data_IF_226778947637
#
_entry.id   IF_226778947637
#
_cell.length_a   1.000
_cell.length_b   1.000
_cell.length_c   1.000
_cell.angle_alpha   90.00
_cell.angle_beta   90.00
_cell.angle_gamma   90.00
#
_symmetry.space_group_name_H-M   'P 1'
#
loop_
_entity.id
_entity.type
_entity.pdbx_description
1 polymer ?
#
# COMPACT_ATOMS: atom_id res chain seq x y z
N UNK A 1 -19.36 3.90 -12.98
CA UNK A 1 -19.42 3.12 -11.86
C UNK A 1 -20.67 3.96 -11.05
N UNK A 2 -21.35 3.00 -10.56
CA UNK A 2 -23.12 4.00 -10.13
C UNK A 2 -22.70 3.52 -8.77
N UNK A 3 -23.12 4.32 -7.59
CA UNK A 3 -22.81 4.65 -6.15
C UNK A 3 -24.42 3.96 -5.90
N UNK A 4 -23.96 2.72 -4.76
CA UNK A 4 -25.46 2.12 -4.72
C UNK A 4 -25.75 2.65 -3.29
N UNK A 5 -24.76 2.94 -2.35
CA UNK A 5 -24.92 3.10 -1.19
C UNK A 5 -24.37 4.75 -0.75
N UNK A 6 -25.26 5.58 -1.13
CA UNK A 6 -24.93 7.32 -0.80
C UNK A 6 -24.37 7.25 0.44
N UNK A 7 -25.04 6.77 1.10
CA UNK A 7 -24.97 7.11 3.16
C UNK A 7 -23.65 6.52 2.94
N UNK A 8 -22.96 5.59 2.58
CA UNK A 8 -21.60 5.06 3.03
C UNK A 8 -20.70 6.19 2.07
N UNK A 9 -21.01 6.74 0.95
CA UNK A 9 -19.82 7.48 0.33
C UNK A 9 -20.16 9.03 1.26
N UNK A 10 -20.95 9.09 1.66
CA UNK A 10 -21.35 10.61 2.80
C UNK A 10 -20.37 10.22 4.20
N UNK A 11 -20.18 8.79 4.66
CA UNK A 11 -19.63 8.50 5.35
C UNK A 11 -18.21 9.09 5.49
N UNK A 12 -18.02 8.05 4.46
CA UNK A 12 -16.32 8.02 3.76
C UNK A 12 -15.71 9.82 3.92
N UNK A 13 -16.42 10.61 3.65
CA UNK A 13 -16.33 12.02 3.45
C UNK A 13 -16.41 12.99 4.70
N UNK A 14 -17.46 12.17 5.68
CA UNK A 14 -17.27 12.79 6.93
C UNK A 14 -16.21 12.71 7.85
N UNK A 15 -15.79 11.40 7.52
CA UNK A 15 -14.19 10.73 8.10
C UNK A 15 -12.86 11.27 7.66
N UNK A 16 -13.33 12.27 6.17
CA UNK A 16 -12.59 13.09 5.76
C UNK A 16 -12.38 14.40 5.51
N UNK A 17 -13.40 15.01 6.83
CA UNK A 17 -13.99 16.27 6.85
C UNK A 17 -12.60 17.12 7.61
N UNK A 18 -12.25 17.04 8.37
CA UNK A 18 -10.87 17.70 8.86
C UNK A 18 -9.66 17.71 8.12
N UNK A 19 -9.31 16.18 7.22
CA UNK A 19 -8.16 16.21 6.48
C UNK A 19 -8.17 16.87 5.13
N UNK A 20 -7.06 17.79 4.81
CA UNK A 20 -6.43 17.89 3.65
C UNK A 20 -5.70 17.56 2.84
N UNK A 21 -4.58 16.24 2.88
CA UNK A 21 -4.30 15.53 2.45
C UNK A 21 -4.54 14.10 2.55
N UNK A 22 -4.78 13.13 1.87
CA UNK A 22 -4.92 11.86 1.86
C UNK A 22 -3.31 11.02 1.10
N UNK A 23 -2.86 10.45 1.99
CA UNK A 23 -1.17 9.71 1.78
C UNK A 23 -2.23 8.16 0.84
N UNK A 24 -2.08 7.69 0.11
CA UNK A 24 -2.61 6.04 -0.44
C UNK A 24 -0.97 5.77 -0.09
N UNK A 25 -0.93 4.52 0.21
CA UNK A 25 0.50 3.08 0.67
C UNK A 25 0.07 2.52 -0.16
N UNK A 26 0.88 1.96 -0.67
CA UNK A 26 1.05 -0.11 -1.37
C UNK A 26 2.48 0.05 -0.88
N UNK A 27 2.68 -1.46 -0.15
CA UNK A 27 4.02 -1.77 0.09
C UNK A 27 4.27 -3.08 -1.02
N UNK A 28 5.52 -3.57 -0.91
CA UNK A 28 6.06 -4.54 -1.34
C UNK A 28 6.76 -4.91 -0.53
N UNK A 29 6.69 -6.70 -0.60
CA UNK A 29 8.10 -7.00 0.61
C UNK A 29 8.10 -8.40 0.31
N UNK A 30 9.46 -8.73 1.14
CA UNK A 30 10.05 -10.19 0.63
C UNK A 30 9.30 -11.00 0.42
N UNK A 31 9.17 -11.97 -0.59
CA UNK A 31 8.28 -13.26 -0.46
C UNK A 31 8.55 -14.67 -1.09
N UNK A 32 7.95 -15.18 -1.05
CA UNK A 32 8.27 -16.52 -1.76
C UNK A 32 7.08 -17.25 -1.83
N UNK A 33 6.97 -18.56 -2.73
CA UNK A 33 5.62 -19.55 -3.32
C UNK A 33 6.16 -20.43 -3.48
N UNK A 34 5.16 -21.36 -3.38
CA UNK A 34 5.22 -22.84 -2.99
C UNK A 34 5.36 -22.80 -5.08
N UNK A 35 6.31 -23.90 -5.33
CA UNK A 35 6.21 -24.02 -6.88
C UNK A 35 5.08 -25.40 -6.99
N UNK A 36 4.35 -24.59 -8.41
CA UNK A 36 3.24 -24.81 -9.30
C UNK A 36 3.13 -26.58 -9.67
N UNK A 37 2.14 -27.06 -8.86
CA UNK A 37 1.62 -28.07 -9.13
C UNK A 37 1.94 -28.56 -7.91
N UNK A 38 2.48 -28.63 -6.84
CA UNK A 38 2.47 -29.40 -5.33
C UNK A 38 1.39 -29.90 -4.54
N UNK A 39 1.24 -30.69 -4.35
CA UNK A 39 -0.50 -31.01 -3.20
C UNK A 39 -0.16 -30.47 -1.86
N UNK A 40 -1.21 -30.36 -1.03
CA UNK A 40 -1.13 -29.93 0.54
C UNK A 40 -0.30 -30.52 1.44
N UNK A 41 0.37 -31.79 0.81
CA UNK A 41 1.27 -32.70 1.80
C UNK A 41 2.41 -32.83 1.32
N UNK A 42 2.86 -32.17 -0.16
CA UNK A 42 3.64 -31.91 -0.70
C UNK A 42 4.53 -30.73 -0.23
N UNK A 43 3.41 -29.66 0.22
CA UNK A 43 3.57 -28.35 0.53
C UNK A 43 4.22 -28.25 1.79
N UNK A 44 3.95 -29.22 2.57
CA UNK A 44 4.26 -29.22 4.22
C UNK A 44 5.64 -29.88 4.04
N UNK A 45 6.29 -30.29 3.51
CA UNK A 45 7.60 -30.63 3.81
C UNK A 45 8.40 -29.49 2.83
N UNK A 46 7.57 -28.63 1.48
CA UNK A 46 8.15 -27.77 1.26
C UNK A 46 8.57 -26.80 1.98
N UNK A 47 10.11 -26.38 1.96
CA UNK A 47 10.59 -25.11 3.08
C UNK A 47 10.52 -24.46 1.50
N UNK A 48 9.44 -23.00 1.94
CA UNK A 48 9.94 -21.62 1.60
C UNK A 48 11.41 -20.61 2.07
N UNK A 49 11.56 -20.11 1.27
CA UNK A 49 12.72 -19.43 1.85
C UNK A 49 12.37 -17.78 2.81
N UNK A 50 11.18 -17.23 2.26
CA UNK A 50 10.34 -16.33 2.97
C UNK A 50 9.07 -17.00 3.45
N UNK A 51 9.02 -17.15 4.78
CA UNK A 51 7.11 -17.76 5.37
C UNK A 51 6.60 -16.21 5.42
N UNK A 52 5.53 -15.77 5.41
CA UNK A 52 4.54 -15.06 5.64
C UNK A 52 4.67 -14.07 6.96
N UNK A 53 5.25 -14.94 7.43
CA UNK A 53 5.38 -14.00 8.97
C UNK A 53 6.81 -13.37 9.09
N UNK A 54 7.71 -13.73 8.25
CA UNK A 54 8.81 -13.07 7.92
C UNK A 54 9.46 -12.49 6.91
N UNK A 55 7.98 -11.97 6.14
CA UNK A 55 7.83 -10.82 4.91
C UNK A 55 8.88 -9.29 5.63
N UNK A 56 9.34 -9.23 4.68
CA UNK A 56 9.93 -7.77 5.08
C UNK A 56 9.75 -6.67 4.33
N UNK A 57 9.27 -5.22 4.58
CA UNK A 57 8.98 -4.30 3.82
C UNK A 57 10.63 -4.03 2.24
N UNK A 58 9.94 -4.17 1.21
CA UNK A 58 11.30 -3.95 0.94
C UNK A 58 11.06 -2.64 -0.76
N UNK A 59 9.93 -1.71 -0.49
CA UNK A 59 9.31 -0.86 -1.41
C UNK A 59 7.74 -0.33 -0.23
N UNK A 60 8.01 1.08 -0.45
CA UNK A 60 6.88 1.97 0.25
C UNK A 60 6.76 2.93 -1.16
N UNK A 61 5.66 2.36 -1.73
CA UNK A 61 4.92 3.64 -2.70
C UNK A 61 3.82 4.57 -1.68
N UNK A 62 3.97 5.66 -1.92
CA UNK A 62 3.80 6.70 -1.82
C UNK A 62 3.08 8.08 -2.09
N UNK A 63 1.60 7.84 -2.29
CA UNK A 63 1.49 8.74 -3.56
C UNK A 63 0.15 10.11 -2.56
N UNK A 64 0.36 11.61 -2.82
CA UNK A 64 -0.46 12.31 -1.57
C UNK A 64 -1.52 13.03 -2.95
N UNK A 65 -2.70 12.77 -1.80
CA UNK A 65 -4.44 13.40 -2.66
C UNK A 65 -4.11 14.87 -2.19
N UNK A 66 -4.67 15.36 -2.27
CA UNK A 66 -5.02 17.04 -1.61
C UNK A 66 -6.72 17.11 -2.40
N UNK A 67 -7.62 16.79 -0.95
CA UNK A 67 -8.75 16.46 -0.75
C UNK A 67 -9.77 17.93 -0.97
N UNK A 68 -8.93 19.14 -1.10
CA UNK A 68 -9.11 20.82 -1.10
C UNK A 68 -9.20 21.21 -3.00
N UNK A 69 -8.18 20.12 -3.60
CA UNK A 69 -8.45 20.27 -4.44
C UNK A 69 -9.07 19.60 -5.66
N UNK A 70 -10.08 18.59 -4.97
CA UNK A 70 -10.59 17.24 -5.45
C UNK A 70 -10.28 16.16 -5.92
N UNK A 71 -9.35 15.70 -4.80
CA UNK A 71 -8.73 14.66 -4.57
C UNK A 71 -7.16 14.65 -5.83
N UNK A 72 -7.45 15.89 -6.11
CA UNK A 72 -5.50 15.50 -7.10
C UNK A 72 -4.49 14.82 -6.31
N UNK A 73 -3.36 14.22 -7.30
CA UNK A 73 -2.85 13.66 -6.59
C UNK A 73 -1.57 14.83 -7.00
N UNK A 74 -0.89 15.51 -5.88
CA UNK A 74 -0.28 16.38 -5.50
C UNK A 74 1.54 16.39 -5.29
N UNK A 75 1.40 14.76 -4.98
CA UNK A 75 3.18 14.32 -4.69
C UNK A 75 2.85 12.43 -4.81
N UNK A 76 4.00 12.62 -5.05
CA UNK A 76 4.15 11.04 -5.26
C UNK A 76 5.82 10.41 -4.90
N UNK A 77 6.09 9.78 -4.06
CA UNK A 77 7.30 9.46 -4.11
C UNK A 77 7.66 7.49 -3.57
N UNK A 78 8.23 6.97 -4.16
CA UNK A 78 8.92 6.01 -3.38
C UNK A 78 10.10 5.91 -3.11
N UNK A 79 10.39 4.43 -1.88
CA UNK A 79 11.49 4.44 -1.03
C UNK A 79 11.71 2.73 -0.93
N UNK A 80 13.13 2.02 -1.78
CA UNK A 80 13.03 1.08 -1.21
C UNK A 80 13.79 0.97 0.27
N UNK A 81 13.49 -0.41 0.78
CA UNK A 81 14.06 -0.60 1.91
C UNK A 81 15.00 -1.36 1.69
N UNK A 82 16.06 -2.07 2.72
CA UNK A 82 16.75 -2.84 2.60
C UNK A 82 16.35 -4.23 3.71
N UNK A 83 16.05 -5.13 3.18
CA UNK A 83 15.43 -6.39 4.38
C UNK A 83 16.96 -6.64 5.27
N UNK A 84 16.40 -7.17 6.26
CA UNK A 84 17.47 -7.29 7.30
C UNK A 84 17.16 -9.21 7.27
N UNK A 85 16.24 -9.38 7.62
CA UNK A 85 16.36 -10.87 7.77
C UNK A 85 16.51 -12.17 6.17
N UNK A 86 15.29 -11.58 5.67
CA UNK A 86 15.87 -11.96 3.81
C UNK A 86 16.50 -11.09 3.37
N UNK A 87 18.13 -11.53 3.40
CA UNK A 87 18.09 -10.15 2.40
C UNK A 87 18.46 -10.13 0.93
N UNK A 88 18.27 -11.65 0.63
CA UNK A 88 18.52 -11.79 -0.70
C UNK A 88 16.82 -12.16 -1.37
N UNK A 89 16.65 -11.71 -2.15
CA UNK A 89 15.28 -11.79 -2.99
C UNK A 89 15.31 -12.83 -3.30
N UNK A 90 13.95 -13.43 -3.46
CA UNK A 90 14.07 -14.92 -3.83
C UNK A 90 13.50 -14.03 -5.56
N UNK A 91 13.56 -15.94 -6.44
CA UNK A 91 13.50 -15.02 -7.96
C UNK A 91 11.77 -15.31 -7.70
N UNK A 92 10.95 -15.95 -7.54
CA UNK A 92 9.56 -15.23 -7.00
C UNK A 92 9.41 -13.83 -6.91
N UNK A 93 9.99 -13.40 -6.00
CA UNK A 93 9.90 -11.86 -5.44
C UNK A 93 9.96 -11.07 -6.22
N UNK A 94 11.32 -11.44 -6.64
CA UNK A 94 12.19 -10.56 -8.40
C UNK A 94 10.67 -10.39 -9.72
N UNK A 95 10.51 -11.44 -9.50
CA UNK A 95 9.29 -11.84 -10.93
C UNK A 95 8.19 -11.02 -10.64
N UNK A 96 7.99 -11.13 -9.79
CA UNK A 96 6.35 -10.38 -9.04
C UNK A 96 6.42 -8.98 -8.72
N UNK A 97 7.52 -8.35 -8.36
CA UNK A 97 7.68 -7.02 -8.40
C UNK A 97 8.11 -5.98 -8.76
N UNK A 98 9.07 -6.89 -10.08
CA UNK A 98 10.43 -6.36 -10.63
C UNK A 98 11.10 -5.17 -9.99
N UNK A 99 11.65 -5.63 -8.54
CA UNK A 99 12.47 -4.81 -7.97
C UNK A 99 13.87 -5.74 -7.75
N UNK A 100 14.99 -4.50 -8.64
CA UNK A 100 16.06 -5.92 -8.57
C UNK A 100 16.94 -5.88 -7.22
N UNK A 101 17.85 -6.63 -6.65
CA UNK A 101 18.62 -7.21 -5.70
C UNK A 101 19.26 -6.03 -5.52
N UNK A 102 19.89 -5.12 -6.44
CA UNK A 102 20.74 -4.10 -6.61
C UNK A 102 19.90 -2.83 -6.00
N UNK A 103 18.38 -2.52 -5.84
CA UNK A 103 17.59 -1.42 -5.21
C UNK A 103 17.40 -2.07 -3.82
N UNK A 104 17.29 -3.34 -3.46
CA UNK A 104 17.55 -3.15 -1.93
C UNK A 104 18.54 -3.09 -1.66
N UNK A 105 19.64 -3.75 -1.67
CA UNK A 105 21.28 -3.69 -1.36
C UNK A 105 21.62 -1.87 -1.20
N UNK A 106 21.45 -1.27 -1.77
CA UNK A 106 21.70 0.36 -1.72
C UNK A 106 20.56 0.92 -1.12
N UNK A 107 19.53 0.20 -1.02
CA UNK A 107 18.72 1.28 0.32
C UNK A 107 19.02 1.14 1.55
N UNK A 108 18.29 2.34 2.07
CA UNK A 108 18.69 2.47 3.44
C UNK A 108 17.73 1.80 4.18
N UNK A 109 18.34 1.72 5.73
CA UNK A 109 17.75 0.76 6.85
C UNK A 109 15.59 0.99 7.09
N UNK A 110 15.06 -0.33 7.05
CA UNK A 110 13.88 0.68 7.63
C UNK A 110 13.48 1.69 8.87
N UNK A 111 14.41 1.86 9.45
CA UNK A 111 14.40 3.31 10.49
C UNK A 111 15.02 4.43 9.41
N UNK A 112 16.12 4.16 8.81
CA UNK A 112 16.45 5.09 7.62
C UNK A 112 15.05 5.66 6.83
N UNK A 113 14.61 4.60 6.23
CA UNK A 113 13.38 4.97 5.06
C UNK A 113 12.31 6.01 6.31
N UNK A 114 12.12 5.30 7.16
CA UNK A 114 11.25 5.62 7.98
C UNK A 114 11.09 7.29 8.42
N UNK A 115 12.65 7.95 9.08
CA UNK A 115 12.66 9.19 9.10
C UNK A 115 12.84 9.77 7.77
N UNK A 116 13.27 9.47 6.79
CA UNK A 116 13.07 10.05 5.05
C UNK A 116 11.72 9.91 4.91
N UNK A 117 10.72 9.18 4.79
CA UNK A 117 9.21 9.33 5.05
C UNK A 117 8.81 10.26 5.60
N UNK A 118 8.55 10.44 6.90
CA UNK A 118 8.40 11.79 8.23
C UNK A 118 9.06 12.97 7.70
N UNK A 119 10.15 12.98 6.69
CA UNK A 119 10.84 13.89 6.51
C UNK A 119 9.92 14.76 5.41
N UNK A 120 9.95 14.08 4.24
CA UNK A 120 8.64 14.07 3.28
C UNK A 120 7.49 14.52 3.45
N UNK A 121 6.88 13.91 4.70
CA UNK A 121 5.49 13.74 4.99
C UNK A 121 5.27 15.10 5.96
N UNK A 122 6.14 15.89 6.74
CA UNK A 122 6.30 16.94 7.73
C UNK A 122 5.26 18.21 6.80
N UNK A 123 5.11 18.40 5.72
CA UNK A 123 4.53 19.97 5.30
C UNK A 123 3.09 19.27 4.96
N UNK A 124 2.75 18.11 5.24
CA UNK A 124 1.55 17.46 4.80
C UNK A 124 0.76 17.53 5.89
N UNK A 125 1.33 16.86 7.12
CA UNK A 125 1.02 16.81 8.39
C UNK A 125 0.79 18.01 9.25
N UNK A 126 1.26 19.26 8.79
CA UNK A 126 0.99 20.48 9.48
C UNK A 126 0.07 20.75 8.89
N UNK A 127 -1.04 20.38 7.82
CA UNK A 127 -1.95 20.87 7.30
C UNK A 127 -3.73 19.76 7.33
N UNK A 128 -2.96 18.60 7.93
CA UNK A 128 -4.15 17.39 8.53
C UNK A 128 -3.81 16.56 7.25
N UNK A 129 -3.23 15.46 7.46
CA UNK A 129 -2.55 14.21 6.66
C UNK A 129 -3.05 12.84 7.58
N UNK A 130 -4.21 12.10 6.81
CA UNK A 130 -4.51 10.65 7.15
C UNK A 130 -3.86 9.98 6.45
N UNK A 131 -4.11 8.58 6.51
CA UNK A 131 -3.26 7.37 4.99
C UNK A 131 -4.33 6.49 4.92
N UNK A 132 -4.51 5.99 3.67
CA UNK A 132 -5.14 4.71 3.58
C UNK A 132 -4.18 3.67 2.85
N UNK A 133 -4.39 2.46 2.53
CA UNK A 133 -4.08 1.28 1.90
C UNK A 133 -5.06 0.53 1.54
N UNK A 134 -5.20 -0.45 0.59
CA UNK A 134 -6.53 -1.40 -0.48
C UNK A 134 -6.17 -2.72 0.51
N UNK A 135 -6.54 -2.38 1.78
CA UNK A 135 -6.44 -3.40 2.84
C UNK A 135 -6.24 -2.74 4.04
N UNK A 136 -5.98 -3.91 5.02
CA UNK A 136 -5.31 -3.69 6.28
C UNK A 136 -3.89 -4.48 6.50
N UNK A 137 -3.21 -4.84 5.16
CA UNK A 137 -1.95 -5.67 5.03
C UNK A 137 -0.87 -4.38 5.41
N UNK A 138 -0.75 -3.45 5.16
CA UNK A 138 0.01 -2.75 4.66
C UNK A 138 0.44 -2.23 6.14
N UNK A 139 -0.70 -0.93 7.02
CA UNK A 139 -0.97 -1.42 8.08
C UNK A 139 0.06 -2.38 9.41
N UNK A 140 -0.49 -3.58 8.70
CA UNK A 140 0.10 -4.55 9.54
C UNK A 140 1.17 -5.17 9.56
N UNK A 141 2.08 -5.31 8.01
CA UNK A 141 3.44 -5.16 7.34
C UNK A 141 4.60 -4.11 8.82
N UNK A 142 3.90 -3.01 8.53
CA UNK A 142 4.53 -1.44 8.70
C UNK A 142 4.31 -1.85 10.58
N UNK A 143 3.56 -2.75 10.92
CA UNK A 143 3.91 -2.53 12.63
C UNK A 143 4.72 -4.04 12.71
N UNK A 144 5.01 -4.82 12.10
CA UNK A 144 5.25 -6.10 12.38
C UNK A 144 6.97 -5.90 11.97
N UNK A 145 7.40 -4.94 11.13
CA UNK A 145 8.67 -4.44 10.51
C UNK A 145 9.33 -3.37 11.79
N UNK A 146 8.68 -2.56 12.40
CA UNK A 146 9.01 -1.86 13.50
C UNK A 146 9.41 -2.35 14.64
N UNK A 147 8.45 -3.53 14.83
CA UNK A 147 8.77 -4.60 16.17
C UNK A 147 10.34 -5.50 15.97
N UNK A 148 10.25 -5.78 14.74
CA UNK A 148 11.03 -6.70 14.07
C UNK A 148 12.55 -5.82 13.45
N UNK A 149 12.57 -4.41 13.94
CA UNK A 149 13.63 -3.46 13.76
C UNK A 149 14.30 -3.00 14.77
N UNK A 150 13.28 -2.75 16.25
CA UNK A 150 13.06 -2.20 17.29
C UNK A 150 12.97 -1.01 17.31
N UNK A 151 12.29 -0.43 16.64
CA UNK A 151 12.09 1.38 16.34
C UNK A 151 10.60 1.35 16.19
N UNK A 152 10.22 2.93 16.24
CA UNK A 152 8.76 3.38 15.49
C UNK A 152 8.42 3.11 14.22
N UNK A 153 7.01 2.58 13.94
CA UNK A 153 6.83 2.34 13.10
C UNK A 153 6.35 3.30 11.89
N UNK A 154 6.37 3.24 11.08
CA UNK A 154 5.96 4.12 9.43
C UNK A 154 4.83 4.71 9.87
N UNK A 155 4.72 6.10 9.43
CA UNK A 155 3.43 6.62 9.57
C UNK A 155 2.86 6.30 10.91
N UNK A 156 3.51 6.29 12.26
CA UNK A 156 3.04 6.82 13.22
C UNK A 156 2.38 7.96 13.76
N UNK A 157 1.15 8.01 14.20
CA UNK A 157 0.76 9.06 15.10
C UNK A 157 -0.01 8.98 13.64
N UNK A 158 -0.23 9.25 12.65
CA UNK A 158 -1.35 8.97 11.20
C UNK A 158 -2.14 8.15 11.44
N UNK A 159 -3.50 8.67 11.45
CA UNK A 159 -4.86 8.05 11.62
C UNK A 159 -5.13 7.23 9.83
N UNK A 160 -5.46 5.67 10.21
CA UNK A 160 -5.57 4.66 8.78
C UNK A 160 -6.75 4.75 8.23
N UNK A 161 -7.41 4.67 7.55
CA UNK A 161 -8.22 3.86 6.85
C UNK A 161 -7.93 3.19 5.97
N UNK A 162 -8.77 2.19 5.35
CA UNK A 162 -9.10 0.98 4.49
C UNK A 162 -9.65 1.07 3.52
N UNK A 163 -8.95 1.98 2.55
CA UNK A 163 -9.65 2.00 0.74
C UNK A 163 -11.07 0.84 0.63
N UNK A 164 -10.41 -0.16 0.73
CA UNK A 164 -10.90 -1.24 0.10
C UNK A 164 -12.70 -1.40 0.75
N UNK A 165 -12.36 -1.00 2.10
CA UNK A 165 -13.75 -1.34 3.01
C UNK A 165 -14.55 -0.53 2.28
N UNK A 166 -14.09 0.76 2.33
CA UNK A 166 -15.01 2.22 1.64
C UNK A 166 -15.45 1.72 0.09
N UNK A 167 -14.62 1.12 -1.00
CA UNK A 167 -15.18 0.93 -1.65
C UNK A 167 -16.12 -0.07 -2.33
N UNK A 168 -16.17 -1.54 -0.94
CA UNK A 168 -17.23 -2.11 -1.61
C UNK A 168 -18.34 -2.03 -0.61
N UNK A 169 -18.24 -1.13 0.74
CA UNK A 169 -19.86 -0.45 0.79
C UNK A 169 -20.41 0.22 0.45
N UNK A 170 -19.64 1.48 -0.21
CA UNK A 170 -20.16 2.66 -1.17
C UNK A 170 -20.68 2.14 -2.78
N UNK A 171 -20.22 0.59 -3.05
CA UNK A 171 -20.92 0.17 -4.23
C UNK A 171 -21.51 -1.29 -4.00
N UNK A 172 -21.46 -1.71 -2.71
CA UNK A 172 -22.35 -2.82 -2.67
C UNK A 172 -22.00 -3.98 -3.00
N UNK A 173 -20.64 -4.22 -3.29
CA UNK A 173 -19.89 -5.06 -4.10
C UNK A 173 -19.27 -6.11 -3.23
N UNK A 174 -18.62 -7.50 -4.08
CA UNK A 174 -17.58 -8.08 -2.51
C UNK A 174 -16.55 -7.62 -3.10
N UNK A 175 -15.54 -7.57 -1.75
CA UNK A 175 -13.86 -7.23 -1.57
C UNK A 175 -13.46 -7.85 -2.64
N UNK A 176 -12.42 -7.28 -3.32
CA UNK A 176 -12.07 -7.41 -4.77
C UNK A 176 -10.44 -6.66 -4.52
N UNK A 177 -9.12 -7.03 -5.37
CA UNK A 177 -8.22 -6.87 -5.41
C UNK A 177 -7.80 -5.09 -6.13
N UNK A 178 -7.33 -4.45 -6.09
CA UNK A 178 -6.96 -3.09 -6.28
C UNK A 178 -7.43 -3.44 -8.28
N UNK A 179 -6.55 -4.23 -8.77
CA UNK A 179 -6.48 -3.84 -10.08
C UNK A 179 -7.89 -4.26 -10.45
N UNK A 180 -8.91 -4.66 -9.97
CA UNK A 180 -9.75 -5.70 -10.51
C UNK A 180 -11.10 -4.13 -10.42
N UNK A 181 -10.01 -3.61 -9.46
CA UNK A 181 -11.15 -2.74 -8.67
C UNK A 181 -11.33 -1.16 -9.51
N UNK A 182 -9.60 -0.69 -9.89
CA UNK A 182 -9.89 0.02 -10.43
C UNK A 182 -10.63 0.17 -12.35
N UNK A 183 -10.23 -1.09 -12.83
CA UNK A 183 -10.79 -1.30 -14.14
C UNK A 183 -12.23 -1.55 -14.00
N UNK A 184 -12.99 -1.66 -12.95
CA UNK A 184 -14.22 -1.92 -12.74
C UNK A 184 -15.09 -0.51 -12.98
N UNK A 185 -14.06 0.66 -12.13
CA UNK A 185 -14.23 2.04 -12.11
C UNK A 185 -14.22 2.23 -13.66
N UNK A 186 -13.69 2.14 -14.78
CA UNK A 186 -13.16 2.44 -15.95
C UNK A 186 -12.10 3.50 -16.10
N UNK A 187 -11.54 3.13 -14.94
CA UNK A 187 -9.64 3.65 -15.18
C UNK A 187 -8.49 2.42 -15.52
N UNK A 188 -7.99 2.85 -16.62
CA UNK A 188 -6.75 2.42 -17.40
C UNK A 188 -6.08 2.35 -16.00
N UNK A 189 -4.96 0.94 -15.97
CA UNK A 189 -4.23 0.86 -15.35
C UNK A 189 -2.82 1.76 -15.68
N UNK A 190 -2.13 2.28 -14.66
CA UNK A 190 -0.82 2.99 -15.20
C UNK A 190 0.11 2.13 -14.71
N UNK A 191 1.21 2.15 -15.07
CA UNK A 191 2.37 1.13 -14.75
C UNK A 191 2.47 -0.31 -14.45
N UNK A 192 3.63 -0.51 -13.53
CA UNK A 192 3.66 -2.38 -13.40
C UNK A 192 2.88 -2.54 -12.31
N UNK A 193 1.80 -3.46 -11.99
CA UNK A 193 1.33 -4.52 -11.12
C UNK A 193 1.97 -4.63 -10.30
N UNK A 194 1.95 -4.76 -9.07
CA UNK A 194 3.31 -5.03 -7.83
C UNK A 194 4.74 -4.27 -7.80
N UNK A 195 3.94 -3.01 -8.01
CA UNK A 195 5.05 -1.69 -7.78
C UNK A 195 4.62 -0.95 -7.20
N UNK A 196 5.25 -1.11 -5.56
CA UNK A 196 4.48 0.05 -4.69
C UNK A 196 4.00 1.08 -5.04
N UNK A 197 5.00 2.08 -6.19
CA UNK A 197 4.14 3.14 -6.21
C UNK A 197 3.62 4.08 -7.28
N UNK A 198 3.24 2.06 -8.40
CA UNK A 198 1.89 2.75 -8.92
C UNK A 198 1.14 2.01 -8.65
N UNK A 199 0.93 1.01 -7.63
CA UNK A 199 -0.21 0.68 -7.22
C UNK A 199 -0.53 1.53 -6.23
N UNK A 200 0.29 2.55 -5.93
CA UNK A 200 -0.25 3.47 -4.73
C UNK A 200 -0.95 4.55 -5.34
N UNK A 201 -0.17 4.84 -6.80
CA UNK A 201 -1.13 5.82 -7.93
C UNK A 201 -2.05 5.66 -8.42
N UNK A 202 -2.73 4.24 -8.62
CA UNK A 202 -4.01 3.83 -9.11
C UNK A 202 -4.81 3.67 -7.58
N UNK A 203 -4.49 3.43 -6.79
CA UNK A 203 -5.37 3.30 -5.38
C UNK A 203 -5.52 4.79 -5.06
N UNK A 204 -4.84 5.76 -5.54
CA UNK A 204 -4.59 7.40 -5.42
C UNK A 204 -6.01 7.82 -6.36
N UNK A 205 -5.97 7.41 -7.69
CA UNK A 205 -6.67 7.43 -9.05
C UNK A 205 -8.44 7.22 -8.42
N UNK A 206 -8.37 6.32 -8.21
CA UNK A 206 -9.43 5.05 -7.53
C UNK A 206 -10.24 5.83 -6.24
N UNK A 207 -9.31 6.18 -5.24
CA UNK A 207 -10.41 7.14 -4.21
C UNK A 207 -10.68 8.25 -4.47
N UNK A 208 -9.81 8.92 -5.54
CA UNK A 208 -10.12 10.19 -6.10
C UNK A 208 -11.49 10.31 -6.58
N UNK A 209 -11.89 9.37 -7.44
CA UNK A 209 -12.97 9.17 -8.35
C UNK A 209 -14.09 8.92 -7.24
N UNK A 210 -13.94 7.86 -6.39
CA UNK A 210 -15.25 7.26 -5.38
C UNK A 210 -15.62 8.72 -4.66
N UNK A 211 -14.50 9.60 -4.26
CA UNK A 211 -14.65 10.59 -3.51
C UNK A 211 -15.58 11.69 -4.58
N UNK A 212 -15.24 11.78 -5.78
CA UNK A 212 -15.86 12.51 -6.81
C UNK A 212 -17.30 12.15 -6.71
N UNK A 213 -17.38 11.75 -6.94
CA UNK A 213 -18.71 10.39 -7.22
C UNK A 213 -20.01 11.13 -6.55
N UNK A 214 -21.14 11.16 -7.07
CA UNK A 214 -22.47 11.77 -6.90
C UNK A 214 -22.92 12.90 -6.72
#
# INVERSE_FOLDING_TARGET
MQIKKPQHLQAFRELLADTRYLLCVDLEATCDEYPAGLTDEQKLEHKLAVHRDEMETIEVGAVVLDLHQGAKIVSEHTWFVRPVLNPVLTDFCKGLTTIDQVDVDSAGTYDQVRQALDDYLAPFKAEGLMWCSWGDYDAKQLAMDAERNSCERMLSGLAHTNAKKWHWKVLNCRAMALRPAVEDWGIEWSGQYHRGIDDARNLGVLVGEILRAG
#
